data_IF_436758418472
#
_entry.id   IF_436758418472
#
_cell.length_a   1.000
_cell.length_b   1.000
_cell.length_c   1.000
_cell.angle_alpha   90.00
_cell.angle_beta   90.00
_cell.angle_gamma   90.00
#
_symmetry.space_group_name_H-M   'P 1'
#
loop_
_entity.id
_entity.type
_entity.pdbx_description
1 polymer ?
#
# COMPACT_ATOMS: atom_id res chain seq x y z
N UNK A 1 2.73 27.21 9.67
CA UNK A 1 3.02 25.90 9.14
C UNK A 1 2.08 25.13 8.68
N UNK A 2 2.66 25.18 7.02
CA UNK A 2 1.43 24.36 5.94
C UNK A 2 1.20 23.61 6.51
N UNK A 3 0.06 22.58 6.59
CA UNK A 3 0.02 21.62 7.08
C UNK A 3 0.24 20.29 5.69
N UNK A 4 1.10 20.69 4.43
CA UNK A 4 1.53 19.60 4.06
C UNK A 4 3.08 19.41 3.70
N UNK A 5 4.04 20.45 4.34
CA UNK A 5 5.07 20.67 3.98
C UNK A 5 5.62 19.56 4.51
N UNK A 6 7.36 18.48 4.06
CA UNK A 6 7.67 17.37 4.46
C UNK A 6 8.26 17.31 5.79
N UNK A 7 8.66 16.98 6.86
CA UNK A 7 9.41 17.18 7.82
C UNK A 7 11.25 17.82 7.27
N UNK A 8 11.76 18.44 7.92
CA UNK A 8 13.19 19.01 7.06
C UNK A 8 13.96 17.42 7.28
N UNK A 9 13.91 16.49 7.92
CA UNK A 9 14.41 15.14 8.10
C UNK A 9 14.45 14.04 7.15
N UNK A 10 12.90 14.41 6.39
CA UNK A 10 12.34 13.57 5.49
C UNK A 10 12.46 13.72 3.92
N UNK A 11 13.11 15.31 3.83
CA UNK A 11 13.44 16.12 2.67
C UNK A 11 14.07 15.18 1.57
N UNK A 12 15.48 14.11 2.11
CA UNK A 12 16.07 13.70 1.31
C UNK A 12 16.10 12.74 1.01
N UNK A 13 14.50 12.11 1.52
CA UNK A 13 13.92 10.14 1.55
C UNK A 13 12.60 10.68 0.10
N UNK A 14 12.04 12.05 0.18
CA UNK A 14 11.10 12.59 -0.98
C UNK A 14 11.61 11.94 -2.19
N UNK A 15 10.14 11.47 -2.84
CA UNK A 15 10.15 11.01 -4.22
C UNK A 15 9.28 12.35 -4.50
N UNK A 16 9.77 12.54 -6.25
CA UNK A 16 9.21 13.56 -6.62
C UNK A 16 8.84 12.93 -8.59
N UNK A 17 7.50 12.92 -8.66
CA UNK A 17 7.13 12.72 -10.10
C UNK A 17 6.07 13.51 -10.99
N UNK A 18 6.18 13.78 -12.23
CA UNK A 18 7.69 13.10 -12.57
C UNK A 18 8.61 14.16 -12.91
N UNK A 19 9.85 13.70 -12.99
CA UNK A 19 11.04 13.88 -13.10
C UNK A 19 11.39 15.13 -14.18
N UNK A 20 11.05 14.18 -15.45
CA UNK A 20 11.31 15.03 -16.64
C UNK A 20 9.71 15.29 -17.19
N UNK A 21 9.32 16.21 -18.00
CA UNK A 21 8.20 16.18 -18.78
C UNK A 21 7.72 15.20 -19.72
N UNK A 22 6.61 14.70 -19.92
CA UNK A 22 6.16 13.58 -20.64
C UNK A 22 6.96 13.48 -22.40
N UNK A 23 7.23 12.75 -22.56
CA UNK A 23 7.90 12.49 -23.60
C UNK A 23 7.51 11.30 -24.23
N UNK A 24 7.85 10.32 -25.36
CA UNK A 24 8.15 9.41 -25.93
C UNK A 24 7.00 8.05 -25.01
N UNK A 25 5.77 8.01 -25.68
CA UNK A 25 4.91 6.72 -25.49
C UNK A 25 4.14 7.81 -24.83
N UNK A 26 3.84 8.80 -24.71
CA UNK A 26 2.83 9.56 -23.91
C UNK A 26 1.60 10.50 -25.25
N UNK A 27 0.56 10.71 -25.27
CA UNK A 27 0.06 11.22 -26.18
C UNK A 27 -0.70 12.08 -24.94
N UNK A 28 -1.21 13.74 -25.48
CA UNK A 28 -1.99 14.63 -25.22
C UNK A 28 -3.51 13.97 -25.95
N UNK A 29 -4.36 14.36 -24.60
CA UNK A 29 -5.70 14.08 -25.26
C UNK A 29 -6.52 15.44 -25.46
N UNK A 30 -7.42 15.94 -26.02
CA UNK A 30 -8.45 16.76 -27.13
C UNK A 30 -8.44 17.70 -25.51
N UNK A 31 -9.04 16.90 -24.27
CA UNK A 31 -9.01 17.70 -22.95
C UNK A 31 -7.85 18.75 -22.40
N UNK A 32 -6.22 17.91 -23.03
CA UNK A 32 -5.33 18.50 -22.66
C UNK A 32 -3.98 17.50 -22.00
N UNK A 33 -5.20 16.74 -20.91
CA UNK A 33 -4.77 15.23 -20.30
C UNK A 33 -3.89 14.30 -20.86
N UNK A 34 -2.51 13.66 -20.13
CA UNK A 34 -1.87 13.17 -20.83
C UNK A 34 -1.92 11.45 -20.64
N UNK A 35 -2.10 10.29 -22.05
CA UNK A 35 -2.14 9.62 -21.71
C UNK A 35 -1.02 8.41 -21.82
N UNK A 36 -0.61 7.29 -21.62
CA UNK A 36 0.18 6.16 -21.85
C UNK A 36 -0.80 5.05 -21.49
N UNK A 37 -0.55 3.85 -23.28
CA UNK A 37 -1.06 2.72 -22.73
C UNK A 37 -0.32 1.62 -22.44
N UNK A 38 -0.44 0.88 -21.92
CA UNK A 38 0.57 -0.58 -21.53
C UNK A 38 0.29 -1.51 -21.92
N UNK A 39 0.67 -2.78 -22.07
CA UNK A 39 1.96 -2.86 -21.48
C UNK A 39 3.05 -2.16 -22.27
N UNK A 40 3.90 -2.01 -21.61
CA UNK A 40 5.30 -1.08 -22.54
C UNK A 40 6.03 -2.15 -23.44
N UNK A 41 6.68 -1.93 -24.74
CA UNK A 41 7.38 -3.25 -24.88
C UNK A 41 8.49 -3.77 -24.20
N UNK A 42 9.32 -4.85 -24.34
CA UNK A 42 10.13 -5.29 -23.57
C UNK A 42 11.46 -4.35 -23.18
N UNK A 43 11.52 -4.10 -24.75
CA UNK A 43 12.39 -2.65 -25.43
C UNK A 43 12.36 -2.09 -24.66
N UNK A 44 11.26 -0.93 -24.57
CA UNK A 44 11.64 0.16 -23.52
C UNK A 44 11.58 0.02 -22.43
N UNK A 45 11.59 -1.40 -21.54
CA UNK A 45 11.21 -1.54 -20.37
C UNK A 45 12.62 -1.33 -20.16
N UNK A 46 13.40 -2.38 -21.15
CA UNK A 46 14.69 -2.52 -20.45
C UNK A 46 15.64 -1.62 -20.69
N UNK A 47 15.24 -0.25 -21.74
CA UNK A 47 15.39 1.25 -21.57
C UNK A 47 15.43 1.90 -20.54
N UNK A 48 14.38 2.06 -19.78
CA UNK A 48 14.05 2.69 -18.54
C UNK A 48 12.58 1.80 -17.84
N UNK A 49 13.24 1.13 -16.80
CA UNK A 49 12.02 0.27 -15.73
C UNK A 49 11.77 1.09 -14.70
N UNK A 50 12.01 2.84 -14.82
CA UNK A 50 11.47 3.28 -13.93
C UNK A 50 9.74 2.80 -13.90
N UNK A 51 9.15 3.17 -13.05
CA UNK A 51 7.68 3.19 -12.61
C UNK A 51 7.38 4.87 -13.41
N UNK A 52 6.06 3.98 -14.71
CA UNK A 52 5.77 4.93 -15.74
C UNK A 52 4.41 5.94 -14.66
N UNK A 53 3.81 5.78 -14.03
CA UNK A 53 3.26 6.97 -12.85
C UNK A 53 3.73 6.58 -11.13
N UNK A 54 3.37 8.12 -10.76
CA UNK A 54 3.54 7.74 -9.18
C UNK A 54 2.50 7.10 -9.08
N UNK A 55 2.48 5.61 -8.39
CA UNK A 55 1.49 5.52 -6.88
C UNK A 55 2.23 4.94 -5.87
N UNK A 56 1.74 5.73 -4.87
CA UNK A 56 2.38 6.45 -3.67
C UNK A 56 2.61 5.08 -3.05
N UNK A 57 3.58 4.33 -2.92
CA UNK A 57 4.14 2.79 -2.03
C UNK A 57 5.05 2.76 -1.22
N UNK A 58 4.32 2.66 0.56
CA UNK A 58 5.20 2.75 1.07
C UNK A 58 6.52 1.75 0.58
N UNK A 59 7.59 1.79 1.51
CA UNK A 59 9.06 0.89 1.64
C UNK A 59 9.04 0.11 2.70
N UNK A 60 9.51 -0.56 2.42
CA UNK A 60 10.26 -1.94 3.81
C UNK A 60 11.70 -2.38 3.31
N UNK A 61 12.38 -3.01 4.14
CA UNK A 61 13.45 -4.03 4.32
C UNK A 61 12.81 -5.33 4.89
N UNK A 62 13.44 -6.19 3.87
CA UNK A 62 13.06 -7.44 4.56
C UNK A 62 14.32 -8.58 4.64
N UNK A 63 14.17 -9.21 5.27
CA UNK A 63 15.21 -9.98 5.67
C UNK A 63 14.27 -11.55 5.80
N UNK A 64 15.17 -12.60 5.12
CA UNK A 64 14.89 -14.36 5.38
C UNK A 64 16.41 -14.91 5.64
N UNK A 65 16.21 -15.71 6.35
CA UNK A 65 16.99 -17.00 6.80
C UNK A 65 16.83 -18.39 6.22
N UNK A 66 18.13 -19.24 5.76
CA UNK A 66 17.59 -20.97 5.92
C UNK A 66 19.02 -21.45 6.20
N UNK A 67 19.31 -21.98 7.06
CA UNK A 67 20.46 -22.55 7.43
C UNK A 67 21.30 -21.25 7.55
N UNK A 68 22.67 -21.50 7.51
CA UNK A 68 23.22 -20.39 7.58
C UNK A 68 23.35 -19.12 6.55
N UNK A 69 22.46 -19.11 5.37
CA UNK A 69 22.55 -18.22 4.67
C UNK A 69 21.40 -17.23 5.14
N UNK A 70 21.55 -15.80 4.98
CA UNK A 70 20.92 -14.27 5.40
C UNK A 70 20.81 -13.88 4.34
N UNK A 71 19.58 -13.42 4.21
CA UNK A 71 19.61 -12.26 2.97
C UNK A 71 18.57 -11.31 3.55
N UNK A 72 18.89 -10.04 2.45
CA UNK A 72 18.54 -8.83 2.84
C UNK A 72 17.71 -8.27 1.52
N UNK A 73 16.62 -7.37 1.27
CA UNK A 73 16.27 -7.21 0.02
C UNK A 73 15.24 -5.51 0.81
N UNK A 74 14.78 -4.46 -0.37
CA UNK A 74 13.72 -3.97 -0.25
C UNK A 74 13.05 -4.13 -0.91
N UNK A 75 11.85 -3.67 -0.43
CA UNK A 75 10.42 -4.10 -0.91
C UNK A 75 9.55 -2.64 -0.99
N UNK A 76 9.38 -2.47 -2.17
CA UNK A 76 8.21 -1.10 -2.83
C UNK A 76 6.48 -1.58 -2.45
N UNK A 77 6.10 -1.22 -1.96
CA UNK A 77 4.39 -1.52 -2.19
C UNK A 77 4.22 -2.88 -1.38
N UNK A 78 4.60 -2.89 0.37
CA UNK A 78 4.26 -4.14 0.94
C UNK A 78 3.10 -3.56 1.17
N UNK A 79 2.30 -5.14 1.97
CA UNK A 79 0.63 -4.53 1.58
C UNK A 79 0.09 -5.07 2.35
N UNK A 80 -0.96 -4.70 3.61
CA UNK A 80 -1.48 -5.68 4.31
C UNK A 80 -3.10 -5.92 3.11
N UNK A 81 -2.93 -7.10 3.11
CA UNK A 81 -4.28 -7.59 2.32
C UNK A 81 -5.16 -8.59 2.66
N UNK A 82 -5.04 -8.88 3.68
CA UNK A 82 -6.37 -9.25 4.40
C UNK A 82 -6.22 -9.13 6.10
N UNK A 83 -7.79 -9.05 6.64
CA UNK A 83 -7.33 -8.47 8.12
C UNK A 83 -7.98 -10.34 8.73
N UNK A 84 -8.12 -11.37 8.65
CA UNK A 84 -8.45 -12.57 8.93
C UNK A 84 -8.30 -13.89 8.58
N UNK A 85 -6.75 -14.68 8.53
CA UNK A 85 -5.93 -13.78 9.20
C UNK A 85 -5.00 -12.71 8.94
N UNK A 86 -4.31 -11.87 9.58
CA UNK A 86 -3.80 -11.02 9.19
C UNK A 86 -2.60 -11.41 8.25
N UNK A 87 -2.85 -10.58 6.84
CA UNK A 87 -1.62 -11.10 6.21
C UNK A 87 -1.64 -10.33 4.90
N UNK A 88 0.09 -10.24 4.82
CA UNK A 88 1.03 -9.24 4.17
C UNK A 88 1.13 -9.82 3.01
N UNK A 89 1.09 -9.24 2.11
CA UNK A 89 1.45 -9.05 0.05
C UNK A 89 2.86 -8.52 0.32
N UNK A 90 3.94 -9.19 -0.13
CA UNK A 90 5.35 -9.01 -0.65
C UNK A 90 5.93 -8.97 -2.16
N UNK A 91 5.84 -8.34 -2.98
CA UNK A 91 6.17 -8.77 -4.28
C UNK A 91 7.76 -8.25 -4.95
N UNK A 92 8.17 -9.48 -5.35
CA UNK A 92 9.35 -9.61 -5.75
C UNK A 92 9.69 -9.81 -6.96
N UNK A 93 10.49 -9.17 -8.25
CA UNK A 93 10.68 -9.22 -9.60
C UNK A 93 11.74 -10.59 -9.58
N UNK A 94 11.08 -11.74 -10.34
CA UNK A 94 11.71 -12.99 -10.67
C UNK A 94 12.05 -13.20 -12.05
N UNK A 95 12.00 -12.03 -12.87
CA UNK A 95 12.52 -11.67 -14.36
C UNK A 95 13.02 -11.11 -14.70
N UNK A 96 14.19 -10.69 -15.20
CA UNK A 96 15.83 -9.82 -15.61
C UNK A 96 14.93 -9.21 -16.33
N UNK A 97 14.29 -7.80 -16.12
CA UNK A 97 13.93 -6.67 -16.38
C UNK A 97 14.41 -5.44 -16.92
N UNK A 98 15.74 -5.35 -16.11
CA UNK A 98 16.95 -4.35 -16.64
C UNK A 98 17.63 -4.47 -15.43
N UNK A 99 18.65 -3.48 -15.75
CA UNK A 99 19.58 -3.58 -14.30
C UNK A 99 18.86 -2.81 -12.87
N UNK A 100 17.96 -1.88 -13.07
CA UNK A 100 17.28 -1.41 -11.91
C UNK A 100 16.28 -2.44 -11.68
N UNK A 101 15.85 -3.29 -12.33
CA UNK A 101 15.03 -4.60 -11.77
C UNK A 101 15.10 -5.33 -12.12
N UNK A 102 16.21 -6.21 -11.38
CA UNK A 102 16.90 -7.57 -11.49
C UNK A 102 15.64 -8.33 -10.79
N UNK A 103 15.92 -9.43 -11.25
CA UNK A 103 14.84 -10.94 -10.58
C UNK A 103 15.77 -11.15 -9.32
N UNK A 104 15.45 -11.32 -8.34
CA UNK A 104 15.80 -11.86 -6.89
C UNK A 104 15.59 -12.86 -6.49
N UNK A 105 15.89 -14.22 -7.38
CA UNK A 105 16.16 -15.05 -7.31
C UNK A 105 16.89 -15.92 -5.88
N UNK A 106 17.83 -15.47 -5.63
CA UNK A 106 18.38 -16.22 -4.45
C UNK A 106 17.68 -15.55 -2.99
N UNK A 107 17.32 -14.26 -3.31
CA UNK A 107 16.21 -13.79 -2.09
C UNK A 107 15.00 -14.72 -2.16
N UNK A 108 14.41 -15.45 -2.84
CA UNK A 108 12.96 -15.85 -3.11
C UNK A 108 13.95 -17.37 -2.73
N UNK A 109 14.88 -17.67 -3.34
CA UNK A 109 14.83 -19.15 -2.90
C UNK A 109 15.21 -19.69 -1.30
N UNK A 110 15.91 -18.43 -0.42
CA UNK A 110 16.14 -18.27 0.38
C UNK A 110 14.94 -18.38 1.43
N UNK A 111 14.03 -17.74 1.08
CA UNK A 111 12.65 -17.53 1.63
C UNK A 111 12.24 -18.63 1.50
N UNK A 112 11.67 -18.80 0.45
CA UNK A 112 10.53 -20.36 -0.05
C UNK A 112 11.29 -21.44 1.10
N UNK A 113 12.81 -21.31 1.00
CA UNK A 113 13.48 -22.79 2.28
C UNK A 113 13.27 -22.55 3.44
N UNK A 114 13.11 -20.78 3.49
CA UNK A 114 13.16 -20.62 5.36
C UNK A 114 11.83 -20.80 5.92
N UNK A 115 10.65 -20.29 4.68
CA UNK A 115 9.47 -20.20 4.92
C UNK A 115 8.61 -18.90 5.95
N UNK A 116 9.85 -18.31 6.13
CA UNK A 116 9.49 -17.31 7.20
C UNK A 116 10.34 -16.24 6.64
N UNK A 117 10.29 -14.63 7.38
CA UNK A 117 10.58 -13.64 7.45
C UNK A 117 10.51 -12.54 8.30
N UNK A 118 11.49 -11.42 8.17
CA UNK A 118 11.25 -10.27 9.11
C UNK A 118 10.96 -8.96 8.17
N UNK A 119 9.89 -8.36 8.10
CA UNK A 119 9.40 -6.99 7.59
C UNK A 119 9.72 -5.80 8.35
N UNK A 120 10.95 -4.96 8.39
CA UNK A 120 11.14 -3.99 9.01
C UNK A 120 11.46 -2.88 8.20
N UNK A 121 11.29 -1.78 9.57
CA UNK A 121 11.28 -0.29 9.44
C UNK A 121 12.68 0.59 9.85
N UNK A 122 13.17 0.74 9.24
CA UNK A 122 14.26 1.95 10.05
C UNK A 122 13.56 3.67 9.60
N UNK A 123 13.73 4.18 10.53
CA UNK A 123 13.57 5.40 10.26
C UNK A 123 14.84 6.73 9.21
N UNK A 124 14.30 6.85 8.60
CA UNK A 124 15.34 7.68 8.01
C UNK A 124 16.32 8.37 8.00
N UNK A 125 17.67 8.27 8.28
CA UNK A 125 18.74 8.90 8.53
C UNK A 125 19.97 7.82 8.07
N UNK A 126 21.08 7.75 8.68
CA UNK A 126 22.79 6.96 8.12
C UNK A 126 22.25 5.72 8.45
N UNK A 127 21.45 5.16 9.35
CA UNK A 127 21.14 3.80 9.40
C UNK A 127 20.29 3.18 8.23
N UNK A 128 19.02 3.99 7.81
CA UNK A 128 18.51 3.42 6.82
C UNK A 128 19.23 3.68 5.77
N UNK A 129 20.15 4.89 5.37
CA UNK A 129 21.31 4.63 4.65
C UNK A 129 22.19 3.76 4.00
N UNK A 130 22.45 3.15 5.10
CA UNK A 130 23.70 1.67 5.13
C UNK A 130 23.00 0.71 4.74
N UNK A 131 21.64 0.77 5.20
CA UNK A 131 21.12 -1.07 4.58
C UNK A 131 20.93 -0.62 3.64
N UNK A 132 20.17 0.61 2.94
CA UNK A 132 20.04 1.17 1.80
C UNK A 132 21.26 0.77 0.51
N UNK A 133 22.34 1.51 0.87
CA UNK A 133 23.98 1.33 0.27
C UNK A 133 24.19 0.06 0.15
N UNK A 134 23.94 -1.03 1.29
CA UNK A 134 24.58 -2.25 1.13
C UNK A 134 23.76 -2.83 0.11
N UNK A 135 22.48 -2.60 -0.53
CA UNK A 135 21.53 -3.33 -1.00
C UNK A 135 21.97 -2.67 -2.63
N UNK A 136 22.16 -1.72 -2.79
CA UNK A 136 22.35 -1.01 -3.75
C UNK A 136 23.69 -1.16 -4.68
N UNK A 137 24.83 -1.14 -3.73
CA UNK A 137 26.40 -1.81 -4.08
C UNK A 137 26.72 -3.19 -4.02
N UNK A 138 25.66 -3.88 -3.77
CA UNK A 138 25.96 -5.40 -3.39
C UNK A 138 24.81 -6.10 -4.44
N UNK A 139 25.30 -6.76 -5.51
CA UNK A 139 24.41 -7.56 -6.42
C UNK A 139 23.51 -8.60 -5.80
N UNK A 140 22.21 -8.73 -6.35
CA UNK A 140 21.64 -10.16 -6.07
C UNK A 140 22.52 -11.29 -5.61
N UNK A 141 23.08 -11.72 -6.69
CA UNK A 141 24.20 -12.88 -6.18
C UNK A 141 24.54 -12.92 -5.43
N UNK A 142 25.08 -11.64 -4.60
CA UNK A 142 25.70 -11.82 -2.95
C UNK A 142 24.81 -10.91 -2.03
N UNK A 143 23.51 -11.69 -2.61
CA UNK A 143 22.69 -10.94 -1.38
C UNK A 143 22.69 -11.55 -0.15
N UNK A 144 23.41 -12.31 0.52
CA UNK A 144 23.39 -13.38 1.18
C UNK A 144 24.75 -11.98 1.98
N UNK A 145 25.66 -11.23 1.43
CA UNK A 145 26.91 -10.51 2.37
C UNK A 145 25.85 -8.90 2.15
N UNK A 146 24.84 -8.98 2.15
CA UNK A 146 24.07 -7.67 1.98
C UNK A 146 23.91 -7.19 4.14
N UNK A 147 23.86 -7.77 4.75
CA UNK A 147 23.56 -7.83 5.57
C UNK A 147 24.79 -7.40 6.40
N UNK A 148 25.36 -8.09 6.51
CA UNK A 148 26.91 -7.85 7.07
C UNK A 148 27.50 -6.81 6.21
N UNK A 149 27.39 -6.77 4.93
CA UNK A 149 27.88 -5.38 4.17
C UNK A 149 27.65 -4.17 4.70
N UNK A 150 25.70 -4.06 5.38
CA UNK A 150 25.25 -3.08 5.72
C UNK A 150 26.24 -2.38 6.91
N UNK A 151 27.08 -3.42 7.95
CA UNK A 151 27.60 -3.46 9.14
C UNK A 151 26.59 -3.03 10.34
N UNK A 152 25.58 -2.95 10.16
CA UNK A 152 24.33 -2.65 11.07
C UNK A 152 24.51 -4.06 11.57
N UNK A 153 23.87 -3.91 13.24
CA UNK A 153 23.69 -5.13 14.02
C UNK A 153 22.61 -5.71 14.12
N UNK A 154 22.44 -7.17 13.96
CA UNK A 154 21.03 -7.53 13.98
C UNK A 154 20.97 -8.75 15.23
N UNK A 155 20.01 -9.09 15.82
CA UNK A 155 19.71 -10.43 16.14
C UNK A 155 19.11 -11.04 15.84
N UNK A 156 18.19 -12.32 16.29
CA UNK A 156 17.85 -13.22 15.53
C UNK A 156 15.71 -12.83 15.84
N UNK A 157 14.97 -13.14 15.16
CA UNK A 157 13.45 -12.89 15.39
C UNK A 157 12.77 -13.45 16.42
N UNK A 158 11.92 -12.90 16.91
CA UNK A 158 11.24 -13.93 18.19
C UNK A 158 10.86 -15.25 17.36
N UNK A 159 10.25 -15.53 16.19
CA UNK A 159 9.85 -16.39 16.11
C UNK A 159 9.82 -17.48 14.52
N UNK A 160 11.14 -17.01 14.37
CA UNK A 160 12.10 -17.25 13.09
C UNK A 160 13.15 -16.73 13.00
N UNK A 161 14.43 -17.76 12.24
CA UNK A 161 15.57 -17.56 11.94
C UNK A 161 16.21 -16.10 11.36
N UNK A 162 14.92 -15.10 10.87
CA UNK A 162 15.58 -14.17 9.86
C UNK A 162 15.89 -13.22 10.79
N UNK A 163 16.95 -12.20 10.37
CA UNK A 163 17.85 -11.26 11.17
C UNK A 163 16.75 -9.91 11.58
N UNK A 164 16.69 -9.23 12.57
CA UNK A 164 16.17 -8.53 12.77
C UNK A 164 17.40 -7.37 12.87
N UNK A 165 17.40 -5.98 12.40
CA UNK A 165 18.18 -4.72 12.71
C UNK A 165 17.82 -4.59 14.10
N UNK A 166 18.42 -4.05 14.70
CA UNK A 166 18.64 -3.82 16.52
C UNK A 166 17.83 -2.25 16.35
N UNK A 167 18.16 -1.93 15.19
CA UNK A 167 17.50 -0.07 15.02
C UNK A 167 16.11 0.28 14.48
N UNK A 168 15.38 -1.31 14.12
CA UNK A 168 14.17 -1.21 13.76
C UNK A 168 12.99 -0.67 14.56
N UNK A 169 12.12 0.24 14.33
CA UNK A 169 11.42 1.13 15.31
C UNK A 169 9.85 0.28 15.09
N UNK A 170 9.79 -0.98 13.89
CA UNK A 170 8.31 -1.43 13.75
C UNK A 170 9.16 -2.73 12.57
N UNK A 171 8.46 -3.99 13.60
CA UNK A 171 8.84 -5.43 12.41
C UNK A 171 7.58 -6.44 12.67
N UNK A 172 7.05 -6.54 11.40
CA UNK A 172 6.16 -7.37 11.45
C UNK A 172 7.57 -9.19 11.32
N UNK A 173 6.90 -10.19 12.05
CA UNK A 173 7.11 -11.42 11.26
C UNK A 173 6.12 -12.02 10.83
N UNK A 174 6.48 -12.60 9.82
CA UNK A 174 5.76 -13.64 8.84
C UNK A 174 5.87 -14.60 8.54
N UNK A 175 5.34 -15.62 9.00
CA UNK A 175 5.29 -16.80 8.07
C UNK A 175 4.62 -17.40 6.45
N UNK A 176 5.22 -17.50 5.69
CA UNK A 176 4.39 -18.35 4.46
C UNK A 176 3.11 -19.07 4.70
N UNK A 177 2.29 -18.33 4.11
CA UNK A 177 0.57 -18.74 4.18
C UNK A 177 0.99 -20.43 4.12
N UNK A 178 -0.34 -21.38 4.69
CA UNK A 178 -0.53 -22.67 4.01
C UNK A 178 -2.14 -22.43 3.23
N UNK A 179 -1.91 -23.89 3.04
CA UNK A 179 -3.57 -24.21 2.58
C UNK A 179 -4.59 -24.09 3.11
N UNK A 180 -5.48 -23.54 3.25
CA UNK A 180 -6.65 -23.70 4.27
C UNK A 180 -7.90 -23.39 3.83
N UNK A 181 -8.74 -22.68 4.36
CA UNK A 181 -9.96 -22.38 3.79
C UNK A 181 -10.76 -21.24 4.55
N UNK A 182 -11.35 -20.23 4.09
CA UNK A 182 -12.22 -18.61 4.26
C UNK A 182 -12.73 -19.07 5.68
N UNK A 183 -13.63 -17.69 5.53
CA UNK A 183 -15.06 -18.35 6.88
C UNK A 183 -16.54 -19.11 5.70
N UNK A 184 -16.40 -18.95 4.53
CA UNK A 184 -17.26 -19.60 3.72
C UNK A 184 -17.06 -20.99 3.72
N UNK A 185 -15.95 -21.74 4.28
CA UNK A 185 -15.41 -22.77 3.53
C UNK A 185 -14.36 -22.74 2.45
N UNK A 186 -14.13 -22.00 1.68
CA UNK A 186 -13.85 -21.67 -0.01
C UNK A 186 -12.17 -22.24 0.42
N UNK A 187 -11.30 -22.76 -0.16
CA UNK A 187 -10.05 -22.83 -0.36
C UNK A 187 -9.52 -21.94 -0.52
N UNK A 188 -8.33 -21.66 0.12
CA UNK A 188 -7.77 -20.15 -0.31
C UNK A 188 -6.01 -20.48 0.21
N UNK A 189 -5.24 -20.20 -0.69
CA UNK A 189 -3.88 -20.24 -0.35
C UNK A 189 -3.44 -21.67 -0.76
N UNK A 190 -3.54 -22.26 -2.18
CA UNK A 190 -3.17 -23.65 -2.59
C UNK A 190 -1.84 -22.86 -3.02
N UNK A 191 -0.83 -22.22 -2.92
CA UNK A 191 0.80 -21.74 -2.78
C UNK A 191 0.66 -20.76 -1.80
N UNK A 192 1.59 -20.73 -1.34
CA UNK A 192 2.04 -19.02 -0.25
C UNK A 192 2.70 -18.13 -0.95
N UNK A 193 2.32 -18.32 -2.49
CA UNK A 193 2.58 -17.05 -3.49
C UNK A 193 1.87 -17.59 -4.71
N UNK A 194 1.66 -16.44 -5.58
CA UNK A 194 1.58 -16.54 -6.54
C UNK A 194 2.18 -15.98 -7.79
N UNK A 195 2.66 -15.67 -9.01
CA UNK A 195 3.19 -15.30 -10.09
C UNK A 195 2.40 -14.09 -11.01
N UNK A 196 2.17 -12.87 -10.82
CA UNK A 196 2.49 -11.74 -11.31
C UNK A 196 2.83 -11.04 -12.41
N UNK A 197 2.78 -12.14 -13.67
CA UNK A 197 3.88 -11.12 -14.74
C UNK A 197 5.09 -11.03 -13.99
N UNK A 198 6.20 -10.44 -14.13
CA UNK A 198 7.65 -10.33 -14.05
C UNK A 198 7.64 -10.37 -12.52
N UNK A 199 6.56 -10.71 -11.47
CA UNK A 199 6.91 -10.95 -10.12
C UNK A 199 5.90 -11.71 -9.28
N UNK A 200 6.44 -12.52 -8.48
CA UNK A 200 6.02 -13.17 -7.59
C UNK A 200 5.78 -12.48 -6.58
N UNK A 201 4.45 -13.13 -6.16
CA UNK A 201 4.27 -12.41 -4.75
C UNK A 201 3.68 -13.54 -3.57
N UNK A 202 4.12 -12.96 -3.22
CA UNK A 202 4.42 -13.82 -1.57
C UNK A 202 3.48 -13.40 -0.62
N UNK A 203 1.88 -14.35 0.41
CA UNK A 203 1.47 -14.15 1.47
C UNK A 203 1.89 -14.87 2.50
N UNK A 204 1.95 -13.96 3.70
CA UNK A 204 2.93 -13.96 4.63
C UNK A 204 2.31 -13.56 5.84
N UNK A 205 1.52 -14.42 6.31
CA UNK A 205 0.60 -14.79 7.51
C UNK A 205 1.83 -14.18 8.67
N UNK A 206 1.09 -12.89 9.25
CA UNK A 206 1.74 -12.31 10.36
C UNK A 206 1.51 -12.46 11.47
N UNK A 207 2.92 -13.39 12.61
CA UNK A 207 2.68 -13.85 13.44
C UNK A 207 3.23 -13.02 14.89
N UNK A 208 3.90 -11.92 14.27
CA UNK A 208 4.44 -11.04 15.57
C UNK A 208 4.55 -10.14 14.76
N UNK A 209 4.12 -8.99 15.86
CA UNK A 209 4.85 -7.66 15.83
C UNK A 209 5.46 -7.25 16.90
N UNK A 210 6.17 -6.39 16.64
CA UNK A 210 7.17 -5.85 17.51
C UNK A 210 7.52 -4.46 17.59
N UNK A 211 7.04 -3.66 18.19
CA UNK A 211 7.39 -1.90 18.08
C UNK A 211 8.03 -2.03 19.01
N UNK A 212 9.50 -0.57 18.81
CA UNK A 212 10.09 0.42 19.89
C UNK A 212 9.15 0.72 21.18
N UNK A 213 9.78 -0.24 22.63
CA UNK A 213 9.19 0.42 23.57
C UNK A 213 8.83 1.93 23.51
N UNK A 214 9.66 2.70 23.34
CA UNK A 214 9.60 4.17 23.70
C UNK A 214 8.31 4.78 22.78
N UNK A 215 8.23 4.02 21.58
CA UNK A 215 7.46 4.04 20.68
C UNK A 215 5.46 3.73 21.05
N UNK A 216 5.41 2.75 22.12
CA UNK A 216 4.69 1.82 22.47
C UNK A 216 4.45 2.76 24.31
N UNK A 217 5.00 3.03 24.69
CA UNK A 217 5.09 4.06 25.59
C UNK A 217 4.71 5.25 25.53
N UNK A 218 4.72 5.88 24.58
CA UNK A 218 4.51 6.94 23.95
C UNK A 218 4.94 8.22 23.83
N UNK A 219 6.71 7.85 24.57
CA UNK A 219 8.04 8.61 24.21
C UNK A 219 8.08 8.94 23.02
N UNK A 220 8.08 8.42 22.36
CA UNK A 220 8.10 8.92 20.81
C UNK A 220 6.90 8.80 19.43
N UNK A 221 6.72 9.20 18.95
CA UNK A 221 5.94 8.53 17.47
C UNK A 221 6.70 8.89 16.33
N UNK A 222 5.97 8.00 15.48
CA UNK A 222 5.83 7.54 14.35
C UNK A 222 4.56 8.72 13.17
N UNK A 223 5.58 9.08 12.57
CA UNK A 223 4.33 10.36 11.79
C UNK A 223 4.47 10.01 10.34
N UNK A 224 3.39 9.49 9.64
CA UNK A 224 3.81 9.14 8.17
C UNK A 224 2.71 10.62 7.24
N UNK A 225 2.90 10.93 6.02
CA UNK A 225 1.67 11.22 5.07
C UNK A 225 1.50 9.80 4.51
N UNK A 226 0.06 10.11 4.23
CA UNK A 226 -0.87 8.90 3.23
C UNK A 226 -0.71 9.28 1.92
N UNK A 227 -1.05 10.72 1.34
CA UNK A 227 -1.35 10.85 0.45
C UNK A 227 0.17 12.07 -0.52
N UNK A 228 0.26 11.93 -1.42
CA UNK A 228 0.94 12.39 -2.00
C UNK A 228 0.66 14.21 -1.83
N UNK A 229 1.64 15.43 -1.78
CA UNK A 229 1.68 16.80 -1.89
C UNK A 229 1.30 16.60 -3.01
N UNK A 230 0.32 17.71 -4.02
CA UNK A 230 0.70 18.13 -5.33
C UNK A 230 -0.54 19.87 -5.37
N UNK A 231 0.13 20.35 -6.22
CA UNK A 231 -0.76 21.81 -5.88
C UNK A 231 -1.35 21.67 -7.29
N UNK A 232 -2.69 21.83 -7.74
CA UNK A 232 -3.34 21.57 -8.45
C UNK A 232 -3.25 23.55 -9.47
N UNK A 233 -3.27 23.41 -10.67
CA UNK A 233 -3.40 25.14 -11.36
C UNK A 233 -4.45 25.57 -11.35
N UNK A 234 -5.54 24.46 -11.58
CA UNK A 234 -6.90 24.56 -11.69
C UNK A 234 -7.68 23.81 -10.84
N UNK A 235 -8.16 24.71 -10.07
CA UNK A 235 -9.28 24.20 -8.85
C UNK A 235 -10.13 24.52 -8.70
N UNK A 236 -11.29 23.72 -8.62
CA UNK A 236 -12.80 24.17 -8.88
C UNK A 236 -13.35 24.45 -7.56
N UNK A 237 -14.44 25.45 -7.48
CA UNK A 237 -14.68 25.25 -6.39
C UNK A 237 -15.43 24.39 -5.46
N UNK A 238 -15.56 24.15 -4.04
CA UNK A 238 -16.18 22.98 -3.07
C UNK A 238 -17.76 23.35 -3.79
N UNK A 239 -18.42 22.42 -4.08
CA UNK A 239 -19.82 22.36 -4.06
C UNK A 239 -20.23 22.81 -3.03
N UNK A 240 -21.63 23.88 -2.95
CA UNK A 240 -21.95 24.46 -1.89
C UNK A 240 -22.91 22.85 -0.86
N UNK A 241 -22.88 22.06 -0.27
CA UNK A 241 -23.16 21.15 0.41
C UNK A 241 -24.74 21.55 0.76
N UNK A 242 -25.43 20.46 0.01
CA UNK A 242 -26.72 20.06 0.74
C UNK A 242 -26.32 19.48 2.17
N UNK A 243 -26.90 19.94 3.76
CA UNK A 243 -25.93 19.10 4.64
C UNK A 243 -26.90 18.44 5.01
N UNK A 244 -28.35 18.20 4.24
CA UNK A 244 -29.20 16.90 4.51
C UNK A 244 -28.98 15.16 4.29
N UNK A 245 -27.79 15.27 3.52
CA UNK A 245 -27.15 13.64 3.20
C UNK A 245 -26.03 13.56 3.93
N UNK A 246 -25.87 13.44 5.27
CA UNK A 246 -25.27 13.22 6.34
C UNK A 246 -25.22 11.80 6.58
N UNK A 247 -23.94 11.02 6.79
CA UNK A 247 -23.74 9.29 7.14
C UNK A 247 -24.96 9.23 8.25
N UNK A 248 -25.87 8.04 8.37
CA UNK A 248 -26.90 8.00 9.15
C UNK A 248 -26.18 7.64 10.64
N UNK A 249 -26.70 7.44 11.83
CA UNK A 249 -26.14 7.85 13.21
C UNK A 249 -25.49 6.66 14.04
N UNK A 250 -25.15 5.75 12.72
CA UNK A 250 -24.16 4.79 12.73
C UNK A 250 -22.28 5.18 13.19
N UNK A 251 -20.98 4.24 13.11
CA UNK A 251 -20.11 4.42 12.96
C UNK A 251 -19.03 5.17 11.84
N UNK A 252 -18.75 6.44 11.94
CA UNK A 252 -17.99 6.84 10.68
C UNK A 252 -16.59 6.41 11.00
N UNK A 253 -15.99 6.08 10.07
CA UNK A 253 -14.57 6.40 9.20
C UNK A 253 -14.18 7.37 9.74
N UNK A 254 -13.35 7.98 10.44
CA UNK A 254 -12.27 9.14 9.92
C UNK A 254 -11.13 8.76 9.28
N UNK A 255 -10.84 9.70 8.70
CA UNK A 255 -9.31 9.91 7.52
C UNK A 255 -8.40 11.34 7.60
N UNK A 256 -7.07 11.08 8.00
CA UNK A 256 -6.16 12.20 7.74
C UNK A 256 -5.59 11.98 6.79
N UNK A 257 -4.27 12.49 5.74
CA UNK A 257 -3.23 12.02 5.53
C UNK A 257 -2.20 12.55 6.27
N UNK A 258 -2.24 12.97 7.47
CA UNK A 258 -1.59 13.43 8.17
C UNK A 258 -1.88 12.35 9.24
N UNK A 259 -0.96 10.86 9.64
CA UNK A 259 -1.14 10.44 10.80
C UNK A 259 0.01 10.44 11.50
N UNK A 260 -0.27 10.51 12.77
CA UNK A 260 0.74 9.58 14.09
C UNK A 260 0.46 8.64 15.30
N UNK A 261 1.27 7.96 15.56
CA UNK A 261 1.32 7.19 15.86
C UNK A 261 2.43 7.12 17.35
N UNK A 262 2.07 6.37 18.69
CA UNK A 262 0.34 6.87 19.07
C UNK A 262 -0.21 8.20 19.21
N UNK A 263 -1.44 8.41 19.09
CA UNK A 263 -2.11 9.02 18.84
C UNK A 263 -3.97 9.29 20.15
N UNK A 264 -4.24 10.16 20.18
CA UNK A 264 -5.60 10.31 20.92
C UNK A 264 -6.61 9.45 20.23
N UNK A 265 -6.36 9.68 19.10
CA UNK A 265 -7.36 8.48 18.13
C UNK A 265 -7.06 7.08 17.38
N UNK A 266 -5.29 6.91 17.90
CA UNK A 266 -5.17 5.42 17.95
C UNK A 266 -4.44 5.24 19.32
N UNK A 267 -5.23 4.51 19.95
CA UNK A 267 -4.90 4.00 21.41
C UNK A 267 -4.04 3.20 21.35
N UNK A 268 -3.03 3.03 22.35
CA UNK A 268 -1.87 2.41 22.92
C UNK A 268 -1.35 1.12 22.05
N UNK A 269 -0.25 0.74 21.80
CA UNK A 269 0.39 -0.85 21.62
C UNK A 269 -0.02 -1.69 22.98
N UNK A 270 -0.99 -2.73 22.65
CA UNK A 270 -1.38 -3.18 23.61
C UNK A 270 -0.45 -4.75 23.75
N UNK A 271 0.61 -4.79 24.65
CA UNK A 271 1.96 -5.49 24.06
C UNK A 271 1.66 -6.84 25.40
N UNK A 272 2.37 -7.99 24.81
CA UNK A 272 2.07 -9.24 25.55
C UNK A 272 3.35 -9.49 26.50
N UNK A 273 4.28 -8.39 26.11
CA UNK A 273 5.54 -8.44 26.66
C UNK A 273 7.01 -7.65 25.94
N UNK A 274 8.05 -7.40 26.80
CA UNK A 274 8.65 -6.45 26.29
C UNK A 274 10.35 -7.28 25.94
N UNK A 275 10.74 -7.66 24.71
CA UNK A 275 11.72 -8.27 24.52
C UNK A 275 12.95 -7.72 23.88
N UNK A 276 14.32 -7.14 24.21
CA UNK A 276 15.20 -6.58 23.03
C UNK A 276 15.08 -5.19 22.95
N UNK A 277 14.22 -4.44 23.52
CA UNK A 277 13.97 -2.73 23.64
C UNK A 277 12.73 -2.76 22.66
N UNK A 278 11.60 -3.91 22.64
CA UNK A 278 10.78 -3.95 21.54
C UNK A 278 9.29 -4.52 22.68
N UNK A 279 8.34 -3.59 22.54
CA UNK A 279 7.21 -3.98 22.96
C UNK A 279 6.55 -5.26 22.00
N UNK A 280 6.54 -6.72 22.57
CA UNK A 280 6.04 -7.29 21.28
C UNK A 280 4.60 -7.59 21.50
N UNK A 281 3.80 -8.25 20.74
CA UNK A 281 2.48 -8.39 20.63
C UNK A 281 2.60 -9.82 19.62
N UNK A 282 2.25 -10.93 19.93
CA UNK A 282 2.29 -12.46 19.45
C UNK A 282 0.44 -12.09 19.18
N UNK A 283 0.32 -12.96 17.62
CA UNK A 283 -0.88 -12.78 16.98
C UNK A 283 -1.41 -14.47 16.91
N UNK A 284 -2.95 -14.48 17.81
CA UNK A 284 -3.57 -15.48 17.79
C UNK A 284 -2.99 -16.89 16.44
N UNK A 285 -2.70 -17.75 16.36
CA UNK A 285 -2.44 -18.86 15.18
C UNK A 285 -4.08 -19.03 14.22
N UNK A 286 -5.43 -18.99 14.90
CA UNK A 286 -6.68 -19.18 14.22
C UNK A 286 -7.10 -18.07 13.76
N UNK A 287 -7.38 -17.84 12.85
CA UNK A 287 -8.24 -16.42 12.14
C UNK A 287 -9.48 -16.77 12.84
N UNK A 288 -10.36 -17.62 13.75
CA UNK A 288 -11.60 -17.68 13.87
C UNK A 288 -10.93 -16.61 15.70
N UNK A 289 -10.26 -16.70 16.11
CA UNK A 289 -9.41 -16.29 17.20
C UNK A 289 -8.93 -14.89 17.51
N UNK A 290 -8.97 -14.88 16.06
CA UNK A 290 -8.94 -13.20 15.47
C UNK A 290 -10.23 -12.46 15.52
N UNK A 291 -11.36 -13.12 15.13
CA UNK A 291 -12.42 -12.34 15.32
C UNK A 291 -13.28 -11.10 15.98
N UNK A 292 -12.76 -12.03 17.27
CA UNK A 292 -13.42 -11.53 18.42
C UNK A 292 -12.82 -10.31 19.33
N UNK A 293 -13.01 -9.76 18.31
CA UNK A 293 -12.44 -8.00 18.32
C UNK A 293 -12.98 -7.01 18.84
N UNK A 294 -13.94 -6.90 19.61
CA UNK A 294 -14.14 -5.07 20.36
C UNK A 294 -12.92 -3.84 19.52
N UNK A 295 -13.24 -3.42 18.60
CA UNK A 295 -12.89 -2.27 18.12
C UNK A 295 -11.89 -1.44 18.82
N UNK A 296 -12.06 -1.16 19.95
CA UNK A 296 -11.31 -0.23 21.02
C UNK A 296 -10.11 -1.53 21.43
N UNK A 297 -10.58 -2.57 21.43
CA UNK A 297 -9.39 -3.93 21.92
C UNK A 297 -8.08 -3.73 20.49
N UNK A 298 -8.67 -4.08 19.48
CA UNK A 298 -8.52 -4.37 17.84
C UNK A 298 -7.89 -3.35 17.45
N UNK A 299 -7.15 -2.68 18.37
CA UNK A 299 -6.13 -0.96 18.02
C UNK A 299 -5.37 -2.20 18.22
N UNK A 300 -4.39 -3.00 17.69
CA UNK A 300 -3.39 -3.87 17.49
C UNK A 300 -2.84 -2.84 16.26
N UNK A 301 -1.25 -2.54 16.20
CA UNK A 301 -0.58 -1.84 15.28
C UNK A 301 -0.91 -2.17 13.92
N UNK A 302 -1.53 -2.00 13.47
CA UNK A 302 -2.11 -2.08 11.56
C UNK A 302 -1.25 -1.01 11.28
N UNK A 303 -0.33 -0.05 12.00
CA UNK A 303 0.09 0.85 11.30
C UNK A 303 1.53 0.83 10.42
N UNK A 304 0.71 -0.07 9.34
CA UNK A 304 1.94 -0.17 8.19
C UNK A 304 1.57 1.29 7.38
N UNK A 305 2.31 1.69 7.24
CA UNK A 305 2.44 3.13 6.41
C UNK A 305 2.04 2.90 4.77
N UNK A 306 0.44 3.47 4.68
CA UNK A 306 -0.20 2.60 3.70
C UNK A 306 -0.91 4.35 2.83
N UNK A 307 -0.99 3.97 1.44
CA UNK A 307 -1.39 5.05 0.93
C UNK A 307 -3.38 4.89 0.59
N UNK A 308 -3.50 5.52 0.05
CA UNK A 308 -4.94 4.87 -0.33
C UNK A 308 -5.62 5.17 -2.04
N UNK A 309 -5.94 4.62 -2.35
CA UNK A 309 -6.43 4.37 -3.83
C UNK A 309 -7.98 4.65 -4.02
N UNK A 310 -7.71 5.71 -5.13
CA UNK A 310 -9.50 5.90 -5.03
C UNK A 310 -10.16 4.67 -6.39
N UNK A 311 -10.87 3.59 -5.50
CA UNK A 311 -11.16 2.62 -7.05
C UNK A 311 -12.67 3.14 -7.28
N UNK A 312 -12.30 3.19 -8.77
CA UNK A 312 -13.80 3.92 -9.45
C UNK A 312 -14.54 2.40 -10.59
N UNK A 313 -15.87 2.26 -10.47
CA UNK A 313 -16.27 1.53 -11.25
C UNK A 313 -17.53 2.27 -12.01
N UNK A 314 -18.03 1.35 -12.82
CA UNK A 314 -19.42 1.80 -13.73
C UNK A 314 -20.25 0.43 -12.94
N UNK A 315 -21.94 1.16 -12.35
CA UNK A 315 -22.94 0.53 -12.36
C UNK A 315 -23.45 0.06 -13.96
N UNK A 316 -24.37 -1.01 -13.73
CA UNK A 316 -24.95 -1.86 -15.15
C UNK A 316 -25.88 -0.45 -16.27
N UNK A 317 -25.91 0.67 -15.21
CA UNK A 317 -27.02 1.36 -15.93
C UNK A 317 -25.86 2.94 -16.26
N UNK A 318 -25.07 2.75 -16.13
CA UNK A 318 -23.81 3.41 -16.42
C UNK A 318 -23.62 5.04 -15.24
N UNK A 319 -23.76 4.43 -13.95
CA UNK A 319 -23.48 5.85 -12.93
C UNK A 319 -22.19 5.09 -12.59
N UNK A 320 -21.44 6.25 -11.93
CA UNK A 320 -19.84 5.91 -11.50
C UNK A 320 -20.37 5.52 -9.85
N UNK A 321 -19.26 4.90 -9.72
CA UNK A 321 -19.14 4.49 -8.16
C UNK A 321 -17.40 4.53 -7.80
N UNK A 322 -17.46 4.93 -6.78
CA UNK A 322 -16.56 5.33 -6.14
C UNK A 322 -15.88 4.63 -4.81
N UNK A 323 -14.54 4.22 -3.99
CA UNK A 323 -14.57 3.12 -3.11
C UNK A 323 -13.17 3.51 -2.88
N UNK A 324 -13.13 4.58 -1.24
CA UNK A 324 -11.48 4.64 -1.04
C UNK A 324 -11.11 3.41 -0.30
N UNK A 325 -9.89 2.60 -0.37
CA UNK A 325 -9.43 1.41 -0.58
C UNK A 325 -7.72 1.56 -0.14
N UNK A 326 -7.85 1.77 1.18
CA UNK A 326 -6.06 1.07 2.01
C UNK A 326 -5.49 0.44 1.35
N UNK A 327 -6.15 -0.80 1.66
CA UNK A 327 -5.49 -1.77 0.99
C UNK A 327 -5.26 -1.56 -0.61
N UNK A 328 -4.24 -0.97 -1.05
CA UNK A 328 -4.29 -0.78 -2.29
C UNK A 328 -2.93 -0.81 -2.77
N UNK A 329 -1.79 -1.72 -3.85
CA UNK A 329 -0.92 -1.53 -4.13
C UNK A 329 -0.25 -1.70 -5.71
N UNK A 330 0.93 -1.62 -5.93
CA UNK A 330 1.14 -1.80 -7.33
C UNK A 330 2.20 -3.64 -6.98
N UNK A 331 1.91 -4.56 -8.02
CA UNK A 331 2.28 -5.90 -7.46
C UNK A 331 3.42 -6.17 -8.37
N UNK A 332 3.40 -5.88 -9.67
CA UNK A 332 3.91 -6.20 -11.33
C UNK A 332 4.47 -4.96 -11.99
N UNK A 333 5.95 -4.83 -12.08
CA UNK A 333 6.62 -4.17 -13.14
C UNK A 333 6.07 -4.48 -14.27
N UNK A 334 5.98 -5.94 -14.62
CA UNK A 334 5.65 -5.95 -16.47
C UNK A 334 4.88 -6.92 -16.95
N UNK A 335 3.75 -6.94 -17.01
CA UNK A 335 2.77 -6.16 -17.34
C UNK A 335 2.62 -5.11 -15.51
N UNK A 336 2.26 -3.83 -15.88
CA UNK A 336 1.92 -3.00 -14.46
C UNK A 336 0.95 -3.90 -14.01
N UNK A 337 0.57 -4.00 -12.98
CA UNK A 337 -0.17 -4.65 -12.19
C UNK A 337 -0.83 -3.90 -11.00
N UNK A 338 -1.56 -3.55 -10.42
CA UNK A 338 -2.16 -2.44 -9.28
C UNK A 338 -3.35 -2.94 -8.66
N UNK A 339 -3.28 -3.85 -7.05
CA UNK A 339 -4.71 -4.36 -6.69
C UNK A 339 -5.28 -3.61 -5.60
N UNK A 340 -6.59 -3.58 -5.35
CA UNK A 340 -7.30 -3.24 -4.53
C UNK A 340 -7.65 -4.71 -3.84
N UNK A 341 -7.62 -4.63 -2.68
CA UNK A 341 -8.06 -5.53 -1.42
C UNK A 341 -9.63 -5.06 -1.17
N UNK A 342 -10.37 -5.84 -1.59
CA UNK A 342 -11.93 -5.59 -1.20
C UNK A 342 -12.49 -6.90 -0.24
N UNK A 343 -13.06 -6.22 1.14
CA UNK A 343 -13.83 -7.32 1.92
C UNK A 343 -15.11 -7.48 1.20
N UNK A 344 -15.28 -9.01 1.04
CA UNK A 344 -16.66 -9.65 1.03
C UNK A 344 -17.55 -10.62 2.30
N UNK A 345 -16.27 -10.55 3.26
CA UNK A 345 -16.88 -11.36 4.58
C UNK A 345 -17.88 -10.12 4.99
N UNK A 346 -19.09 -10.68 5.92
CA UNK A 346 -20.19 -10.06 6.69
C UNK A 346 -19.58 -9.96 8.17
N UNK A 347 -18.57 -9.55 8.73
CA UNK A 347 -18.04 -9.65 9.73
C UNK A 347 -18.70 -8.71 11.24
N UNK A 348 -18.83 -7.08 10.88
CA UNK A 348 -19.33 -6.28 11.36
C UNK A 348 -19.74 -4.97 9.82
N UNK A 349 -20.08 -4.07 10.87
CA UNK A 349 -20.00 -2.74 9.71
C UNK A 349 -18.89 -1.79 8.87
N UNK A 350 -17.56 -2.50 9.71
CA UNK A 350 -16.37 -2.04 9.35
C UNK A 350 -15.57 -2.98 8.21
N UNK A 351 -16.09 -4.79 8.28
CA UNK A 351 -15.59 -5.41 7.54
C UNK A 351 -16.85 -6.04 6.84
N UNK A 352 -17.61 -5.44 6.36
CA UNK A 352 -18.85 -5.87 5.24
C UNK A 352 -18.58 -6.05 4.12
N UNK A 353 -19.56 -6.91 3.28
CA UNK A 353 -19.48 -6.68 1.60
C UNK A 353 -19.32 -5.23 1.00
N UNK A 354 -18.76 -5.03 0.11
CA UNK A 354 -18.70 -3.62 -1.01
C UNK A 354 -19.07 -4.15 -2.28
N UNK A 355 -20.47 -2.77 -2.56
CA UNK A 355 -21.32 -2.75 -3.69
C UNK A 355 -19.38 -3.21 -4.85
N UNK A 356 -18.43 -2.30 -4.47
CA UNK A 356 -17.70 -2.43 -5.45
C UNK A 356 -17.09 -3.37 -5.99
N UNK A 357 -17.25 -4.31 -4.99
CA UNK A 357 -16.47 -5.99 -5.48
C UNK A 357 -17.20 -6.53 -6.38
N UNK A 358 -18.98 -6.26 -6.81
CA UNK A 358 -19.48 -7.19 -7.16
C UNK A 358 -19.36 -5.96 -8.86
N UNK A 359 -19.57 -5.12 -8.94
CA UNK A 359 -18.88 -4.25 -9.69
C UNK A 359 -17.90 -4.57 -10.61
N UNK A 360 -16.44 -4.86 -9.72
CA UNK A 360 -15.03 -5.27 -10.85
C UNK A 360 -15.61 -6.89 -11.30
N UNK A 361 -15.98 -7.79 -10.65
CA UNK A 361 -16.50 -8.89 -11.02
C UNK A 361 -17.55 -9.10 -12.64
N UNK A 362 -18.54 -7.93 -12.50
CA UNK A 362 -19.22 -7.98 -13.33
C UNK A 362 -18.65 -7.33 -14.62
N UNK A 363 -17.79 -6.04 -14.24
CA UNK A 363 -17.36 -5.32 -15.38
C UNK A 363 -15.84 -5.78 -15.88
N UNK A 364 -15.17 -6.73 -14.91
CA UNK A 364 -14.03 -7.14 -14.96
C UNK A 364 -13.01 -5.85 -15.49
N UNK A 365 -13.40 -4.99 -15.10
CA UNK A 365 -12.58 -3.79 -15.07
C UNK A 365 -12.86 -2.88 -13.69
N UNK A 366 -11.79 -2.01 -13.37
CA UNK A 366 -12.02 -1.16 -12.26
C UNK A 366 -10.65 0.28 -12.82
N UNK A 367 -11.13 1.06 -12.49
CA UNK A 367 -10.08 2.09 -12.21
C UNK A 367 -9.70 2.82 -10.93
N UNK A 368 -8.39 3.18 -10.63
CA UNK A 368 -7.42 3.39 -9.64
C UNK A 368 -7.49 5.25 -9.52
N UNK A 369 -7.59 6.01 -8.98
CA UNK A 369 -7.22 7.14 -8.95
C UNK A 369 -5.87 7.71 -7.63
N UNK A 370 -5.50 8.08 -8.09
CA UNK A 370 -4.67 8.57 -6.91
C UNK A 370 -4.90 9.91 -6.27
N UNK A 371 -4.89 9.76 -4.92
CA UNK A 371 -5.54 11.24 -4.36
C UNK A 371 -4.27 12.02 -3.98
N UNK A 372 -4.27 12.95 -3.83
CA UNK A 372 -3.76 14.16 -2.91
C UNK A 372 -3.93 14.81 -1.90
N UNK A 373 -3.15 15.83 -0.97
CA UNK A 373 -3.48 16.43 -0.04
C UNK A 373 -4.18 17.55 -0.61
N UNK A 374 -5.57 17.42 -0.40
CA UNK A 374 -6.64 18.70 -0.45
C UNK A 374 -7.62 18.62 0.03
N UNK A 375 -8.52 19.47 0.57
CA UNK A 375 -9.38 20.09 1.90
C UNK A 375 -10.81 19.01 1.04
N UNK A 376 -11.03 19.22 0.15
CA UNK A 376 -11.64 18.85 -0.95
C UNK A 376 -11.96 17.25 -0.82
N UNK A 377 -10.38 16.45 -1.29
CA UNK A 377 -10.05 14.95 -2.10
C UNK A 377 -10.27 14.57 0.04
N UNK A 378 -9.59 15.25 0.67
CA UNK A 378 -10.14 14.64 2.15
C UNK A 378 -11.44 14.37 2.31
N UNK A 379 -12.24 15.24 1.66
CA UNK A 379 -13.84 15.38 2.47
C UNK A 379 -14.17 14.28 1.38
N UNK A 380 -13.88 14.26 0.03
CA UNK A 380 -14.57 13.38 -0.40
C UNK A 380 -14.12 11.50 -0.46
N UNK A 381 -13.16 11.65 0.30
CA UNK A 381 -12.50 10.42 0.98
C UNK A 381 -13.19 9.72 1.99
N UNK A 382 -13.66 10.78 2.57
CA UNK A 382 -14.46 10.80 3.85
C UNK A 382 -15.85 10.30 4.16
N UNK A 383 -16.46 11.19 2.90
CA UNK A 383 -18.06 11.00 2.20
C UNK A 383 -17.71 9.20 1.61
N UNK A 384 -17.11 9.09 0.43
CA UNK A 384 -16.78 7.77 0.01
C UNK A 384 -16.64 6.69 1.20
N UNK A 385 -15.87 6.60 1.34
CA UNK A 385 -15.65 5.71 2.80
C UNK A 385 -16.90 5.05 3.81
N UNK A 386 -17.81 6.14 3.89
CA UNK A 386 -18.88 6.02 4.79
C UNK A 386 -20.57 5.77 4.19
N UNK A 387 -20.58 5.92 3.07
CA UNK A 387 -21.69 6.06 2.47
C UNK A 387 -21.66 5.18 1.06
N UNK A 388 -23.04 4.57 1.02
CA UNK A 388 -22.93 3.08 -0.62
C UNK A 388 -23.37 4.05 -1.43
N UNK A 389 -23.42 3.44 -2.53
CA UNK A 389 -23.97 4.59 -3.42
C UNK A 389 -25.23 3.85 -3.82
N UNK A 390 -25.55 2.73 -3.12
CA UNK A 390 -27.48 2.42 -3.21
C UNK A 390 -28.07 3.35 -2.16
N UNK A 391 -27.61 3.81 -1.48
CA UNK A 391 -27.51 5.11 -0.44
C UNK A 391 -27.88 6.35 -1.12
N UNK A 392 -26.44 6.72 -1.52
CA UNK A 392 -26.61 7.82 -2.60
C UNK A 392 -27.07 8.53 -3.37
N UNK A 393 -27.46 7.43 -4.16
CA UNK A 393 -28.11 7.63 -5.99
C UNK A 393 -27.07 7.90 -6.55
N UNK A 394 -26.01 9.12 -6.45
CA UNK A 394 -24.72 9.78 -7.17
C UNK A 394 -23.98 10.18 -6.45
N UNK A 395 -22.81 8.97 -6.33
CA UNK A 395 -22.12 9.02 -5.14
C UNK A 395 -20.95 9.87 -5.48
N UNK A 396 -20.49 10.04 -6.85
CA UNK A 396 -19.09 10.45 -6.89
C UNK A 396 -19.34 12.28 -6.66
N UNK A 397 -20.99 12.74 -7.79
CA UNK A 397 -20.88 14.30 -7.41
C UNK A 397 -21.70 14.74 -6.15
N UNK A 398 -21.92 13.80 -5.12
CA UNK A 398 -22.09 14.17 -3.95
C UNK A 398 -20.65 14.04 -2.70
N UNK A 399 -19.85 13.10 -3.49
CA UNK A 399 -18.68 13.25 -2.93
C UNK A 399 -17.92 14.74 -3.20
N UNK A 400 -18.35 15.67 -3.95
CA UNK A 400 -18.01 16.91 -4.56
C UNK A 400 -16.66 16.56 -5.72
N UNK A 401 -17.27 15.44 -6.37
CA UNK A 401 -15.80 15.15 -7.36
C UNK A 401 -16.67 14.94 -8.98
N UNK A 402 -15.77 15.28 -9.80
CA UNK A 402 -16.14 15.27 -11.72
C UNK A 402 -15.64 14.02 -12.26
N UNK A 403 -16.36 13.45 -13.00
CA UNK A 403 -15.96 12.17 -13.69
C UNK A 403 -15.91 12.81 -14.83
N UNK A 404 -14.88 12.16 -15.51
CA UNK A 404 -14.92 11.78 -17.21
C UNK A 404 -15.72 10.63 -17.54
N UNK A 405 -16.13 10.54 -18.39
CA UNK A 405 -17.19 9.57 -18.93
C UNK A 405 -16.46 8.73 -19.94
N UNK A 406 -16.57 7.12 -20.14
CA UNK A 406 -16.30 6.80 -21.03
C UNK A 406 -15.13 5.86 -20.43
N UNK A 407 -14.45 4.93 -21.38
CA UNK A 407 -13.35 3.79 -21.42
C UNK A 407 -13.95 2.91 -20.03
N UNK A 408 -13.35 1.69 -19.56
CA UNK A 408 -13.64 0.65 -18.82
C UNK A 408 -14.14 0.91 -17.15
N UNK A 409 -13.64 2.21 -16.49
CA UNK A 409 -14.02 2.68 -15.42
C UNK A 409 -14.37 4.23 -15.70
N UNK A 410 -15.09 4.92 -15.03
CA UNK A 410 -14.89 5.99 -14.51
C UNK A 410 -13.72 6.74 -14.18
N UNK A 411 -13.30 7.64 -14.80
CA UNK A 411 -11.94 8.36 -14.29
C UNK A 411 -12.42 10.03 -13.43
N UNK A 412 -11.69 10.04 -12.26
CA UNK A 412 -11.87 11.34 -11.47
C UNK A 412 -10.82 12.45 -12.01
N UNK A 413 -11.31 13.33 -12.84
CA UNK A 413 -10.76 14.51 -12.72
C UNK A 413 -9.99 15.64 -12.00
N UNK A 414 -10.60 15.24 -10.52
CA UNK A 414 -9.70 16.02 -9.79
C UNK A 414 -8.78 15.61 -9.40
N UNK A 415 -8.75 14.07 -9.90
CA UNK A 415 -7.28 13.04 -9.59
C UNK A 415 -6.16 13.12 -10.31
N UNK A 416 -5.18 14.21 -10.05
CA UNK A 416 -3.69 13.92 -10.87
C UNK A 416 -3.35 12.66 -11.67
N UNK A 417 -3.38 11.98 -11.21
CA UNK A 417 -3.64 10.44 -11.71
C UNK A 417 -4.53 9.21 -11.83
N UNK A 418 -4.81 8.96 -12.81
CA UNK A 418 -5.55 7.47 -12.73
C UNK A 418 -4.90 6.71 -14.04
N UNK A 419 -5.20 4.94 -12.89
CA UNK A 419 -5.19 3.83 -14.04
C UNK A 419 -6.42 3.41 -14.17
N UNK A 420 -6.55 2.88 -15.52
CA UNK A 420 -7.25 2.12 -15.83
C UNK A 420 -6.88 0.74 -16.15
N UNK A 421 -7.80 -0.40 -15.29
CA UNK A 421 -7.32 -1.68 -15.33
C UNK A 421 -7.88 -2.81 -15.35
N UNK A 422 -7.67 -3.59 -16.09
CA UNK A 422 -8.34 -4.92 -16.66
C UNK A 422 -8.11 -6.26 -15.21
N UNK A 423 -9.29 -6.87 -14.74
CA UNK A 423 -9.18 -7.41 -14.48
C UNK A 423 -8.55 -8.63 -14.60
N UNK A 424 -7.28 -9.05 -14.45
CA UNK A 424 -6.52 -10.55 -14.74
C UNK A 424 -7.59 -11.85 -13.90
N UNK A 425 -6.84 -11.42 -12.65
CA UNK A 425 -7.62 -12.66 -12.01
C UNK A 425 -8.14 -11.82 -10.38
N UNK A 426 -8.53 -12.60 -9.70
CA UNK A 426 -8.94 -12.34 -8.17
C UNK A 426 -8.45 -13.56 -7.36
N UNK A 427 -8.31 -12.79 -5.90
CA UNK A 427 -7.29 -14.11 -5.42
C UNK A 427 -8.49 -13.75 -4.01
N UNK A 428 -9.38 -15.04 -3.27
CA UNK A 428 -9.62 -14.81 -2.27
C UNK A 428 -8.31 -15.26 -0.90
N UNK A 429 -8.71 -14.40 0.25
CA UNK A 429 -7.25 -14.56 1.28
C UNK A 429 -8.36 -14.52 2.65
N UNK A 430 -8.85 -14.84 2.55
CA UNK A 430 -9.69 -15.16 4.03
C UNK A 430 -10.76 -14.54 4.13
N UNK A 431 -10.70 -12.95 4.40
CA UNK A 431 -12.00 -12.13 3.87
C UNK A 431 -12.26 -10.55 2.95
N UNK A 432 -10.73 -10.88 2.43
CA UNK A 432 -10.55 -9.76 1.57
C UNK A 432 -10.47 -11.01 -0.01
N UNK A 433 -11.08 -10.33 -0.60
CA UNK A 433 -10.44 -10.41 -2.92
C UNK A 433 -9.50 -9.40 -2.75
N UNK A 434 -8.71 -10.02 -3.41
CA UNK A 434 -7.50 -8.91 -4.06
C UNK A 434 -7.28 -9.11 -5.34
N UNK A 435 -7.71 -7.98 -6.42
CA UNK A 435 -8.07 -8.49 -7.35
C UNK A 435 -6.72 -7.63 -8.56
N UNK A 436 -6.19 -8.36 -9.30
CA UNK A 436 -4.85 -8.63 -10.46
C UNK A 436 -5.22 -7.64 -11.20
N UNK A 437 -5.51 -5.81 -10.85
CA UNK A 437 -6.03 -5.23 -12.27
C UNK A 437 -4.35 -4.63 -12.96
N UNK A 438 -4.41 -5.33 -14.47
CA UNK A 438 -3.83 -5.04 -15.16
C UNK A 438 -3.66 -3.45 -15.74
N UNK A 439 -2.83 -2.43 -16.06
CA UNK A 439 -2.92 -1.95 -16.10
C UNK A 439 -2.80 -1.50 -17.39
N UNK A 440 -3.79 -0.89 -18.35
CA UNK A 440 -3.91 -0.35 -19.99
C UNK A 440 -3.97 0.92 -20.04
N UNK A 441 -4.05 1.51 -19.07
CA UNK A 441 -4.33 3.44 -19.75
C UNK A 441 -3.87 3.84 -18.52
N UNK A 442 -2.95 4.82 -18.08
CA UNK A 442 -2.33 5.90 -17.41
C UNK A 442 -3.00 7.16 -18.22
N UNK A 443 -3.37 7.63 -16.87
CA UNK A 443 -4.26 9.20 -17.34
C UNK A 443 -3.54 9.90 -16.95
N UNK A 444 -3.07 11.33 -17.02
CA UNK A 444 -2.73 12.13 -15.97
C UNK A 444 -3.27 13.64 -16.14
N UNK A 445 -3.43 14.07 -15.28
CA UNK A 445 -3.81 15.75 -15.58
C UNK A 445 -2.27 16.76 -16.13
N UNK A 446 -2.83 17.31 -17.17
CA UNK A 446 -1.62 18.41 -18.15
C UNK A 446 -1.28 19.33 -16.81
N UNK A 447 -1.46 19.64 -15.56
CA UNK A 447 -0.99 20.57 -14.45
C UNK A 447 0.06 19.67 -14.08
N UNK A 448 0.37 18.53 -13.91
CA UNK A 448 1.10 17.14 -13.54
C UNK A 448 2.49 17.62 -14.73
N UNK A 449 3.45 18.20 -14.03
CA UNK A 449 4.88 18.47 -14.97
C UNK A 449 5.98 18.44 -14.02
N UNK A 450 7.32 18.50 -14.43
CA UNK A 450 8.32 18.49 -14.10
C UNK A 450 8.56 19.85 -13.15
N UNK A 451 7.81 20.65 -13.62
CA UNK A 451 8.09 22.14 -12.77
C UNK A 451 6.78 22.17 -11.62
N UNK A 452 5.64 21.16 -12.07
CA UNK A 452 4.92 20.99 -10.58
C UNK A 452 4.88 19.58 -10.43
N UNK A 453 5.33 18.55 -9.36
CA UNK A 453 5.17 17.78 -9.56
C UNK A 453 4.31 17.12 -8.11
N UNK A 454 4.20 15.65 -8.76
CA UNK A 454 3.87 14.82 -6.86
C UNK A 454 5.03 14.90 -5.80
N UNK A 455 4.36 15.44 -4.73
CA UNK A 455 5.80 15.33 -3.77
C UNK A 455 5.11 13.78 -2.63
N UNK A 456 6.10 12.71 -2.95
CA UNK A 456 5.98 11.90 -1.88
C UNK A 456 6.82 11.31 -0.62
N UNK A 457 6.63 11.25 0.04
CA UNK A 457 7.61 10.10 1.17
C UNK A 457 7.62 8.93 1.46
N UNK A 458 8.40 7.71 1.02
CA UNK A 458 7.73 6.22 1.62
C UNK A 458 8.05 5.50 2.94
N UNK A 459 8.76 6.54 3.78
CA UNK A 459 9.15 6.33 5.24
C UNK A 459 8.71 7.01 5.82
N UNK A 460 8.03 6.80 7.05
CA UNK A 460 7.64 7.73 8.35
C UNK A 460 9.10 7.96 9.04
N UNK A 461 8.61 9.73 9.36
CA UNK A 461 9.44 9.78 10.53
C UNK A 461 9.34 9.30 11.64
N UNK A 462 10.12 9.58 12.56
CA UNK A 462 10.20 8.69 14.13
C UNK A 462 10.99 9.49 15.21
N UNK A 463 9.63 10.43 15.71
CA UNK A 463 10.74 11.27 16.64
C UNK A 463 9.82 11.03 18.08
N UNK A 464 10.93 12.33 19.26
CA UNK A 464 10.15 11.98 20.60
C UNK A 464 8.95 12.92 20.48
N UNK A 465 7.92 12.21 21.12
CA UNK A 465 6.58 12.87 21.20
C UNK A 465 6.80 14.58 21.95
N UNK A 466 6.00 15.32 20.95
CA UNK A 466 6.04 16.87 21.52
C UNK A 466 5.10 16.93 23.16
N UNK A 467 6.19 17.13 24.07
CA UNK A 467 5.65 17.52 25.49
C UNK A 467 4.37 18.13 25.18
#
# INVERSE_FOLDING_TARGET
MSAGALAPALQPYRYVWPREDFAAGWRQTAGGAWERTLPESREALAADSRWPALFPSPVCLVTAAHGATVVLERVVGPSIVNRFPYVLALSFCVEPLSERHYARREFTTALEAGGAVAVQFLAPGPVLDRALGAIESTTERKTAERVARSGLRTRRALTSAAPVFTDAYLVYEGRLVRPGRDLDGEAIYARPWLDVGSHRVYFLEITTIQLRRDIAEGRSQIHWRSLPAWSPMVTRPMPVGDESAGPGAGYQKGYTPHYAFPSAGTIAFEADGVTDGMAVKHLPPEAADQVEVDNDRARWPCFFPSSVGMITTWTADGRPNLMPCGSTTVLSRHPLVITPCVGYAAINERYAPRLTLELIRKNRAFGCGVPFISDRVIAAIKYAGNVSLQVAGDKVARAGLTVEGGGPAPVLTDLPVHFDCEVLDEVRLGTHVMFLGSVRRIRVRADVTAANPLEWCPWADVRPADG
#
